data_IF_240924388532
#
_entry.id   IF_240924388532
#
_cell.length_a   1.000
_cell.length_b   1.000
_cell.length_c   1.000
_cell.angle_alpha   90.00
_cell.angle_beta   90.00
_cell.angle_gamma   90.00
#
_symmetry.space_group_name_H-M   'P 1'
#
loop_
_entity.id
_entity.type
_entity.pdbx_description
1 polymer ?
#
# COMPACT_ATOMS: atom_id res chain seq x y z
N UNK A 1 -8.84 -41.26 -18.69
CA UNK A 1 -9.35 -40.18 -18.93
C UNK A 1 -10.95 -40.48 -18.40
N UNK A 2 -11.02 -39.58 -17.18
CA UNK A 2 -11.28 -38.05 -16.41
C UNK A 2 -11.30 -38.09 -15.37
N UNK A 3 -10.49 -36.90 -14.56
CA UNK A 3 -10.51 -35.89 -15.15
C UNK A 3 -11.24 -34.91 -14.00
N UNK A 4 -11.37 -35.61 -12.47
CA UNK A 4 -12.45 -34.88 -11.25
C UNK A 4 -10.91 -34.15 -11.05
N UNK A 5 -10.79 -32.66 -10.89
CA UNK A 5 -10.61 -31.52 -10.32
C UNK A 5 -11.21 -31.63 -8.63
N UNK A 6 -9.42 -31.64 -8.12
CA UNK A 6 -9.86 -32.16 -6.49
C UNK A 6 -9.87 -30.91 -5.95
N UNK A 7 -10.83 -30.16 -5.67
CA UNK A 7 -10.90 -28.50 -4.68
C UNK A 7 -10.64 -29.49 -3.24
N UNK A 8 -9.97 -28.78 -2.59
CA UNK A 8 -9.95 -28.81 -1.17
C UNK A 8 -9.78 -27.57 -0.02
N UNK A 9 -10.58 -27.62 1.16
CA UNK A 9 -10.11 -26.07 1.93
C UNK A 9 -9.61 -26.21 3.01
N UNK A 10 -8.39 -25.93 2.61
CA UNK A 10 -7.25 -26.33 3.88
C UNK A 10 -7.07 -24.97 4.99
N UNK A 11 -7.72 -24.09 5.08
CA UNK A 11 -7.70 -22.95 5.20
C UNK A 11 -9.63 -21.95 4.48
N UNK A 12 -9.93 -21.58 5.77
CA UNK A 12 -11.36 -20.67 5.09
C UNK A 12 -11.12 -19.87 4.33
N UNK A 13 -9.80 -19.40 4.03
CA UNK A 13 -9.17 -18.50 2.98
C UNK A 13 -8.42 -18.77 1.80
N UNK A 14 -8.13 -20.26 1.71
CA UNK A 14 -7.49 -21.07 0.68
C UNK A 14 -7.65 -21.95 0.37
N UNK A 15 -8.38 -22.02 -0.99
CA UNK A 15 -8.82 -23.36 -1.50
C UNK A 15 -7.73 -23.92 -2.64
N UNK A 16 -7.26 -25.12 -2.64
CA UNK A 16 -6.37 -25.77 -3.02
C UNK A 16 -7.12 -26.59 -4.24
N UNK A 17 -6.36 -26.36 -5.84
CA UNK A 17 -7.11 -27.04 -6.79
C UNK A 17 -5.70 -27.93 -7.38
N UNK A 18 -5.72 -28.93 -7.31
CA UNK A 18 -5.05 -29.96 -8.19
C UNK A 18 -5.61 -30.65 -9.55
N UNK A 19 -4.82 -29.99 -10.23
CA UNK A 19 -5.79 -30.15 -11.54
C UNK A 19 -5.14 -31.91 -11.88
N UNK A 20 -6.07 -32.53 -12.61
CA UNK A 20 -6.26 -33.85 -13.25
C UNK A 20 -5.23 -34.18 -14.02
N UNK A 21 -4.46 -33.38 -14.79
CA UNK A 21 -2.65 -33.48 -15.99
C UNK A 21 -1.91 -33.24 -15.04
N UNK A 22 -2.09 -33.94 -13.31
CA UNK A 22 -0.78 -33.77 -12.97
C UNK A 22 0.17 -35.17 -12.79
N UNK A 23 -0.52 -36.39 -13.44
CA UNK A 23 0.13 -37.10 -13.30
C UNK A 23 -0.44 -38.57 -12.01
N UNK A 24 -0.89 -37.77 -10.76
CA UNK A 24 -0.88 -38.37 -9.99
C UNK A 24 -2.60 -38.49 -9.19
N UNK A 25 -2.67 -39.48 -8.53
CA UNK A 25 -4.35 -39.36 -7.60
C UNK A 25 -4.01 -38.79 -6.72
N UNK A 26 -4.99 -37.78 -6.03
CA UNK A 26 -4.97 -37.36 -5.11
C UNK A 26 -6.56 -37.45 -4.29
N UNK A 27 -7.09 -37.54 -2.84
CA UNK A 27 -8.44 -38.04 -2.62
C UNK A 27 -8.38 -36.77 -1.29
N UNK A 28 -9.25 -36.04 -1.27
CA UNK A 28 -9.99 -35.50 -0.03
C UNK A 28 -10.17 -35.40 0.95
N UNK A 29 -10.01 -35.01 2.28
CA UNK A 29 -10.57 -35.57 3.46
C UNK A 29 -10.86 -34.76 3.96
N UNK A 30 -12.32 -34.67 4.14
CA UNK A 30 -13.02 -33.23 4.93
C UNK A 30 -13.48 -33.20 6.20
N UNK A 31 -13.00 -34.44 7.14
CA UNK A 31 -12.71 -34.90 8.41
C UNK A 31 -11.29 -34.39 8.76
N UNK A 32 -10.16 -34.49 8.01
CA UNK A 32 -9.03 -34.05 8.32
C UNK A 32 -8.54 -32.41 7.43
N UNK A 33 -9.04 -32.19 6.82
CA UNK A 33 -9.04 -30.81 6.02
C UNK A 33 -7.50 -31.23 5.35
N UNK A 34 -7.23 -32.52 4.68
CA UNK A 34 -6.14 -33.28 3.90
C UNK A 34 -6.04 -34.00 2.95
N UNK A 35 -5.11 -33.42 2.00
CA UNK A 35 -5.25 -34.36 0.45
C UNK A 35 -4.27 -35.54 1.05
N UNK A 36 -4.60 -36.35 1.13
CA UNK A 36 -3.95 -37.45 0.65
C UNK A 36 -3.23 -38.23 -0.66
N UNK A 37 -2.74 -38.45 -1.08
CA UNK A 37 -1.69 -38.58 -2.21
C UNK A 37 -1.66 -40.63 -2.42
N UNK A 38 -2.11 -40.95 -3.21
CA UNK A 38 -2.19 -42.10 -2.88
C UNK A 38 -0.41 -43.05 -3.65
N UNK A 39 0.20 -42.21 -4.38
CA UNK A 39 1.84 -42.55 -5.11
C UNK A 39 2.36 -42.38 -3.60
N UNK A 40 2.98 -43.74 -2.92
CA UNK A 40 3.68 -43.20 -1.84
C UNK A 40 5.26 -43.26 -2.06
N UNK A 41 6.16 -42.24 -3.54
CA UNK A 41 7.34 -42.38 -3.69
C UNK A 41 7.88 -41.14 -5.00
N UNK A 42 6.63 -40.05 -4.84
CA UNK A 42 6.76 -38.70 -5.82
C UNK A 42 6.77 -37.54 -4.88
N UNK A 43 8.04 -37.11 -4.96
CA UNK A 43 8.00 -35.28 -4.57
C UNK A 43 7.08 -34.63 -5.50
N UNK A 44 5.84 -33.78 -4.95
CA UNK A 44 5.32 -33.14 -5.73
C UNK A 44 5.21 -31.84 -5.04
N UNK A 45 5.95 -30.51 -6.08
CA UNK A 45 5.92 -29.41 -5.48
C UNK A 45 4.63 -28.79 -5.75
N UNK A 46 4.01 -28.06 -4.29
CA UNK A 46 2.59 -27.34 -5.19
C UNK A 46 2.82 -26.18 -4.85
N UNK A 47 2.65 -25.36 -6.12
CA UNK A 47 2.86 -24.14 -6.36
C UNK A 47 2.05 -23.46 -6.27
N UNK A 48 1.57 -22.79 -4.38
CA UNK A 48 0.67 -21.71 -3.96
C UNK A 48 1.16 -20.51 -4.53
N UNK A 49 0.22 -19.70 -5.85
CA UNK A 49 0.08 -18.66 -6.36
C UNK A 49 -0.32 -17.81 -4.74
N UNK A 50 0.91 -16.59 -4.36
CA UNK A 50 0.00 -15.82 -3.68
C UNK A 50 -1.03 -15.27 -4.67
N UNK A 51 -2.09 -14.31 -4.30
CA UNK A 51 -3.09 -13.91 -5.04
C UNK A 51 -3.47 -12.40 -4.05
N UNK A 52 -2.41 -12.15 -3.17
CA UNK A 52 -2.45 -10.88 -2.40
C UNK A 52 -1.89 -9.82 -3.28
N UNK A 53 -2.80 -8.61 -3.35
CA UNK A 53 -2.47 -7.33 -3.22
C UNK A 53 -1.84 -6.82 -2.28
N UNK A 54 -0.09 -5.97 -2.84
CA UNK A 54 0.20 -5.76 -1.81
C UNK A 54 -0.18 -4.25 -2.02
N UNK A 55 -0.38 -3.15 -1.13
CA UNK A 55 -0.43 -1.61 -1.48
C UNK A 55 0.94 -0.86 -0.32
N UNK A 56 1.30 -0.16 -1.28
CA UNK A 56 2.74 1.04 -0.55
C UNK A 56 1.72 1.69 0.38
N UNK A 57 1.64 2.39 1.39
CA UNK A 57 0.90 2.93 2.13
C UNK A 57 1.42 4.11 2.66
N UNK A 58 3.00 4.64 2.88
CA UNK A 58 3.64 4.97 3.58
C UNK A 58 4.92 5.70 2.61
N UNK A 59 5.35 6.49 3.23
CA UNK A 59 6.90 7.18 2.33
C UNK A 59 8.31 6.28 2.88
N UNK A 60 8.01 5.17 3.55
CA UNK A 60 9.22 4.32 4.20
C UNK A 60 9.35 3.20 3.20
N UNK A 61 10.04 2.36 3.22
CA UNK A 61 10.28 0.84 2.58
C UNK A 61 9.64 0.21 4.11
N UNK A 62 8.34 -0.93 3.80
CA UNK A 62 7.54 -2.27 4.71
C UNK A 62 7.06 -1.17 5.08
N UNK A 63 6.61 0.28 5.19
CA UNK A 63 4.90 0.58 4.86
C UNK A 63 3.91 0.10 3.73
N UNK A 64 3.64 -1.14 3.82
CA UNK A 64 2.55 -1.97 3.10
C UNK A 64 1.26 -2.21 3.58
N UNK A 65 0.27 -2.44 2.75
CA UNK A 65 -1.20 -3.39 3.26
C UNK A 65 -0.88 -4.34 2.18
N UNK A 66 -0.99 -5.32 2.65
CA UNK A 66 -1.51 -6.58 1.95
C UNK A 66 -3.11 -6.77 2.09
N UNK A 67 -3.78 -6.98 1.13
CA UNK A 67 -5.35 -7.57 0.55
C UNK A 67 -5.21 -8.48 -0.29
N UNK A 68 -5.79 -9.49 0.80
CA UNK A 68 -5.84 -10.88 -0.16
C UNK A 68 -8.07 -10.93 -0.36
N UNK A 69 -7.46 -11.09 -1.84
CA UNK A 69 -9.13 -11.34 -2.98
C UNK A 69 -9.26 -13.07 -2.91
N UNK A 70 -9.81 -13.67 -1.99
CA UNK A 70 -9.85 -15.21 -2.18
C UNK A 70 -10.59 -15.18 -3.67
N UNK A 71 -10.25 -16.75 -4.24
CA UNK A 71 -11.18 -16.71 -5.65
C UNK A 71 -13.12 -17.04 -4.94
N UNK A 72 -13.78 -15.93 -5.82
CA UNK A 72 -15.07 -15.77 -5.75
C UNK A 72 -15.98 -16.28 -6.60
N UNK A 73 -15.41 -17.01 -7.59
CA UNK A 73 -15.54 -17.59 -8.62
C UNK A 73 -16.47 -18.71 -8.07
N UNK A 74 -18.01 -19.50 -9.44
CA UNK A 74 -18.66 -20.23 -8.55
C UNK A 74 -18.17 -21.51 -8.43
N UNK A 75 -16.73 -21.75 -8.59
CA UNK A 75 -16.10 -23.10 -8.56
C UNK A 75 -15.16 -22.79 -6.97
N UNK A 76 -14.85 -21.30 -6.60
CA UNK A 76 -14.03 -21.36 -5.92
C UNK A 76 -15.31 -21.57 -4.43
N UNK A 77 -16.05 -20.80 -4.67
CA UNK A 77 -17.19 -20.99 -3.81
C UNK A 77 -18.32 -22.49 -3.20
N UNK A 78 -17.22 -23.39 -3.97
CA UNK A 78 -17.87 -24.73 -3.71
C UNK A 78 -19.28 -25.02 -4.42
N UNK A 79 -20.20 -24.16 -5.68
CA UNK A 79 -21.30 -24.05 -6.44
C UNK A 79 -20.95 -25.58 -7.92
N UNK A 80 -19.59 -25.59 -7.88
CA UNK A 80 -19.38 -26.35 -8.69
C UNK A 80 -18.03 -26.99 -9.34
N UNK A 81 -18.11 -28.55 -9.20
CA UNK A 81 -18.91 -29.32 -10.06
C UNK A 81 -19.22 -30.63 -8.87
N UNK A 82 -20.96 -30.73 -8.86
CA UNK A 82 -21.39 -30.88 -9.72
C UNK A 82 -22.54 -29.46 -9.31
N UNK A 83 -23.24 -28.96 -10.22
CA UNK A 83 -23.59 -27.51 -9.88
C UNK A 83 -25.00 -27.78 -8.79
N UNK A 84 -25.39 -26.49 -7.87
CA UNK A 84 -26.71 -26.84 -7.15
C UNK A 84 -27.91 -26.93 -8.25
N UNK A 85 -28.80 -28.31 -7.66
CA UNK A 85 -29.98 -28.54 -8.56
C UNK A 85 -31.11 -28.71 -7.62
N UNK A 86 -31.99 -28.19 -8.32
CA UNK A 86 -33.72 -29.07 -7.37
C UNK A 86 -34.50 -29.62 -7.98
N UNK A 87 -34.35 -30.64 -9.01
CA UNK A 87 -34.68 -31.65 -9.51
C UNK A 87 -35.36 -32.51 -8.13
N UNK A 88 -34.37 -33.09 -7.05
CA UNK A 88 -35.04 -33.95 -6.14
C UNK A 88 -35.44 -32.79 -4.27
N UNK A 89 -35.79 -33.67 -3.57
CA UNK A 89 -36.10 -32.75 -2.62
C UNK A 89 -35.17 -32.88 -1.38
N UNK A 90 -33.97 -33.97 -1.75
CA UNK A 90 -32.78 -34.04 -0.97
C UNK A 90 -31.84 -33.15 -1.83
N UNK A 91 -31.53 -33.19 -2.78
CA UNK A 91 -30.90 -32.27 -3.57
C UNK A 91 -30.82 -30.49 -3.11
N UNK A 92 -32.19 -30.42 -3.06
CA UNK A 92 -32.79 -28.70 -2.83
C UNK A 92 -32.04 -28.82 -1.58
N UNK A 93 -32.06 -29.42 -0.46
CA UNK A 93 -32.09 -29.41 0.61
C UNK A 93 -30.45 -29.19 0.80
N UNK A 94 -29.55 -29.85 0.13
CA UNK A 94 -27.83 -30.03 -0.06
C UNK A 94 -27.78 -28.77 -1.24
N UNK A 95 -28.52 -28.15 -2.04
CA UNK A 95 -28.32 -26.86 -2.25
C UNK A 95 -28.42 -25.52 -1.93
N UNK A 96 -29.30 -25.70 -0.80
CA UNK A 96 -30.01 -24.73 -0.14
C UNK A 96 -28.55 -24.55 1.14
N UNK A 97 -28.27 -25.09 1.76
CA UNK A 97 -26.71 -25.68 2.66
C UNK A 97 -25.40 -24.65 1.84
N UNK A 98 -25.43 -25.35 0.61
CA UNK A 98 -24.28 -25.30 -0.55
C UNK A 98 -24.22 -23.74 -0.81
N UNK A 99 -25.25 -22.82 -1.04
CA UNK A 99 -25.63 -21.73 -1.71
C UNK A 99 -25.56 -20.47 -0.28
N UNK A 100 -26.15 -21.03 0.99
CA UNK A 100 -25.65 -20.24 2.06
C UNK A 100 -24.22 -20.36 2.09
N UNK A 101 -23.45 -21.48 2.57
CA UNK A 101 -21.93 -21.06 3.08
C UNK A 101 -21.66 -20.55 1.81
N UNK A 102 -21.85 -20.53 1.12
CA UNK A 102 -20.97 -19.46 -0.22
C UNK A 102 -21.73 -18.54 -0.02
N UNK A 103 -22.70 -17.96 0.37
CA UNK A 103 -23.56 -16.45 1.05
C UNK A 103 -22.60 -15.44 1.74
N UNK A 104 -22.01 -16.69 2.70
CA UNK A 104 -21.16 -16.28 4.13
C UNK A 104 -19.87 -16.76 3.62
N UNK A 105 -19.05 -17.12 2.97
CA UNK A 105 -18.28 -17.06 2.15
C UNK A 105 -17.83 -15.21 1.58
N UNK A 106 -19.05 -15.43 0.73
CA UNK A 106 -18.91 -13.72 -0.19
C UNK A 106 -18.84 -12.38 1.00
N UNK A 107 -19.94 -12.72 2.22
CA UNK A 107 -20.19 -11.83 3.19
C UNK A 107 -18.76 -11.69 4.00
N UNK A 108 -18.42 -12.35 4.46
CA UNK A 108 -16.76 -12.50 4.99
C UNK A 108 -15.55 -11.51 4.38
N UNK A 109 -15.77 -11.83 3.36
CA UNK A 109 -15.13 -11.47 1.94
C UNK A 109 -15.14 -9.73 1.67
N UNK A 110 -16.45 -9.74 1.64
CA UNK A 110 -16.93 -8.28 1.69
C UNK A 110 -16.83 -7.28 3.37
N UNK A 111 -16.58 -7.72 3.95
CA UNK A 111 -16.65 -7.46 5.53
C UNK A 111 -15.10 -7.00 5.90
N UNK A 112 -14.30 -8.12 5.42
CA UNK A 112 -12.53 -7.50 4.97
C UNK A 112 -12.36 -6.54 4.24
N UNK A 113 -13.00 -6.35 3.03
CA UNK A 113 -12.68 -5.02 1.98
C UNK A 113 -13.28 -3.48 2.50
N UNK A 114 -13.94 -4.14 3.14
CA UNK A 114 -14.65 -2.87 4.66
C UNK A 114 -13.45 -2.68 5.35
N UNK A 115 -13.32 -3.78 5.94
CA UNK A 115 -11.83 -3.52 7.01
C UNK A 115 -11.00 -2.64 6.65
N UNK A 116 -10.71 -3.39 5.23
CA UNK A 116 -9.54 -2.16 4.38
C UNK A 116 -9.54 -0.84 4.35
N UNK A 117 -10.75 -0.96 3.53
CA UNK A 117 -11.32 0.38 3.08
C UNK A 117 -11.45 1.77 4.58
N UNK A 118 -11.61 0.95 5.50
CA UNK A 118 -11.22 1.99 6.58
C UNK A 118 -10.25 2.10 7.01
N UNK A 119 -9.54 1.33 7.13
CA UNK A 119 -8.08 1.30 7.87
C UNK A 119 -7.44 2.36 6.38
N UNK A 120 -7.18 1.68 5.07
CA UNK A 120 -7.13 3.43 4.27
C UNK A 120 -7.41 4.62 4.15
N UNK A 121 -8.68 4.56 5.06
CA UNK A 121 -9.46 5.98 4.47
C UNK A 121 -8.50 6.86 6.13
N UNK A 122 -8.38 5.94 7.40
CA UNK A 122 -7.62 6.26 8.37
C UNK A 122 -6.16 6.40 8.08
N UNK A 123 -5.45 5.62 7.45
CA UNK A 123 -3.93 6.14 7.06
C UNK A 123 -4.10 7.70 6.24
N UNK A 124 -4.67 7.39 5.26
CA UNK A 124 -4.68 8.53 4.10
C UNK A 124 -5.19 10.13 4.66
N UNK A 125 -6.10 10.08 6.01
CA UNK A 125 -6.05 11.40 6.64
C UNK A 125 -4.86 11.49 7.42
N UNK A 126 -4.56 10.47 8.51
CA UNK A 126 -3.18 10.26 8.60
C UNK A 126 -2.30 11.58 8.05
N UNK A 127 -1.70 10.46 6.71
CA UNK A 127 -0.83 10.92 5.63
C UNK A 127 -0.91 12.34 5.51
N UNK A 128 -1.85 12.94 5.31
CA UNK A 128 -2.60 14.28 4.92
C UNK A 128 -2.15 15.27 6.27
N UNK A 129 -2.75 15.04 7.21
CA UNK A 129 -1.90 15.82 8.39
C UNK A 129 -0.33 15.58 8.76
N UNK A 130 0.07 14.59 8.53
CA UNK A 130 1.66 14.30 8.41
C UNK A 130 2.16 15.31 7.58
N UNK A 131 1.73 15.26 6.35
CA UNK A 131 2.49 16.48 5.47
C UNK A 131 2.16 17.58 4.73
N UNK A 132 0.99 18.02 6.07
CA UNK A 132 0.80 19.12 6.18
C UNK A 132 1.45 19.81 7.23
N UNK A 133 1.93 19.12 8.17
CA UNK A 133 2.76 19.56 9.23
C UNK A 133 4.58 19.08 8.85
N UNK A 134 4.90 18.11 8.13
CA UNK A 134 5.92 18.89 7.56
C UNK A 134 6.61 19.32 6.57
N UNK A 135 5.38 19.77 5.68
CA UNK A 135 5.15 20.74 4.67
C UNK A 135 5.62 22.46 5.56
N UNK A 136 4.69 22.25 6.37
CA UNK A 136 4.84 23.87 7.70
C UNK A 136 6.14 23.85 8.11
N UNK A 137 6.89 22.86 8.39
CA UNK A 137 8.41 22.35 9.47
C UNK A 137 9.32 22.77 8.05
N UNK A 138 9.27 22.40 7.35
CA UNK A 138 10.10 22.64 5.62
C UNK A 138 9.73 24.04 5.81
N UNK A 139 9.06 24.86 5.48
CA UNK A 139 8.67 25.78 5.54
C UNK A 139 9.41 26.92 6.26
N UNK A 140 9.20 26.82 7.94
CA UNK A 140 10.20 26.95 8.85
C UNK A 140 11.68 27.27 8.87
N UNK A 141 11.91 26.13 8.33
CA UNK A 141 13.40 25.71 8.33
C UNK A 141 14.20 26.45 7.09
N UNK A 142 13.24 26.53 5.26
CA UNK A 142 14.14 26.41 4.19
C UNK A 142 13.53 27.74 3.97
N UNK A 143 12.19 28.17 4.47
CA UNK A 143 11.87 29.44 4.03
C UNK A 143 12.51 30.40 4.96
N UNK A 144 13.21 32.21 4.07
CA UNK A 144 13.63 33.17 4.87
C UNK A 144 12.46 33.60 5.19
N UNK A 145 12.33 34.54 6.70
CA UNK A 145 11.13 36.08 6.79
C UNK A 145 12.19 36.83 5.78
N UNK A 146 11.03 37.15 4.83
CA UNK A 146 11.44 37.79 3.99
C UNK A 146 11.68 39.42 4.52
N UNK A 147 10.54 39.73 5.26
CA UNK A 147 10.53 41.03 6.05
C UNK A 147 12.03 41.20 6.94
N UNK A 148 13.06 40.29 7.57
CA UNK A 148 14.39 40.45 8.00
C UNK A 148 15.21 40.08 6.83
N UNK A 149 15.32 39.40 5.78
CA UNK A 149 16.46 39.40 4.69
C UNK A 149 16.15 40.94 4.07
N UNK A 150 15.18 41.27 4.01
CA UNK A 150 14.69 42.63 3.27
C UNK A 150 15.60 44.23 4.01
N UNK A 151 15.16 43.68 5.58
CA UNK A 151 16.07 44.58 6.46
C UNK A 151 17.67 44.39 6.19
N UNK A 152 18.02 43.55 6.48
CA UNK A 152 19.85 43.13 6.01
C UNK A 152 19.85 43.55 4.65
N UNK A 153 19.14 43.05 3.30
CA UNK A 153 19.76 43.30 2.30
C UNK A 153 19.51 44.91 2.24
N UNK A 154 18.34 45.91 3.07
CA UNK A 154 18.64 47.35 3.01
C UNK A 154 19.56 48.42 3.81
N UNK A 155 19.84 47.27 4.37
CA UNK A 155 21.06 47.80 5.53
C UNK A 155 22.64 47.32 5.01
N UNK A 156 22.80 46.49 4.38
CA UNK A 156 23.51 46.32 3.26
C UNK A 156 23.92 47.11 1.80
N UNK A 157 22.78 47.49 1.63
CA UNK A 157 22.77 48.57 0.52
C UNK A 157 22.76 50.28 1.33
N UNK A 158 22.57 50.20 2.12
CA UNK A 158 23.04 51.55 2.67
C UNK A 158 24.65 51.65 3.13
N UNK A 159 25.08 50.34 3.93
CA UNK A 159 26.28 50.19 4.17
C UNK A 159 27.32 50.40 2.93
N UNK A 160 26.91 50.16 1.73
CA UNK A 160 27.47 50.03 0.40
C UNK A 160 27.69 51.55 -0.35
N UNK A 161 26.34 52.00 0.16
CA UNK A 161 26.51 53.99 -0.13
C UNK A 161 27.48 54.57 0.79
N UNK A 162 26.76 54.17 1.88
CA UNK A 162 27.85 55.08 2.97
C UNK A 162 29.32 54.53 2.78
N UNK A 163 29.51 53.50 2.56
CA UNK A 163 30.96 53.34 2.50
C UNK A 163 31.52 53.79 1.27
N UNK A 164 31.30 53.85 0.09
CA UNK A 164 31.33 54.23 -1.50
C UNK A 164 31.29 56.07 -0.99
N UNK A 165 30.67 56.56 -0.32
CA UNK A 165 30.07 57.83 0.13
C UNK A 165 31.65 58.58 1.20
N UNK A 166 31.74 57.67 2.08
CA UNK A 166 32.65 57.51 2.78
C UNK A 166 34.05 57.14 2.40
N UNK A 167 34.71 56.50 1.55
CA UNK A 167 35.63 56.38 0.34
C UNK A 167 36.32 57.98 -0.41
N UNK A 168 34.75 58.44 -0.93
CA UNK A 168 35.08 59.69 -1.66
C UNK A 168 35.28 61.14 -0.75
N UNK A 169 34.81 61.37 0.63
CA UNK A 169 35.05 62.28 1.06
C UNK A 169 36.75 61.54 2.16
N UNK A 170 37.15 60.69 2.25
CA UNK A 170 38.20 60.33 3.23
C UNK A 170 39.47 60.94 1.83
N UNK A 171 38.77 60.35 0.13
CA UNK A 171 39.90 60.90 -0.51
C UNK A 171 40.00 62.09 -0.98
N UNK A 172 38.87 62.88 -0.62
CA UNK A 172 38.98 64.46 -0.84
C UNK A 172 39.64 65.31 0.76
N UNK A 173 39.39 64.51 1.87
CA UNK A 173 40.11 65.49 3.41
C UNK A 173 41.84 65.43 3.18
N UNK A 174 42.72 64.47 2.43
CA UNK A 174 44.22 64.73 2.20
C UNK A 174 44.41 66.24 1.60
N UNK A 175 43.06 66.31 -0.20
CA UNK A 175 43.24 67.36 -0.92
C UNK A 175 43.28 68.73 0.04
N UNK A 176 42.42 68.42 0.86
CA UNK A 176 41.92 69.70 1.34
C UNK A 176 43.34 70.27 2.35
N UNK A 177 43.88 69.32 3.05
CA UNK A 177 45.30 69.14 3.72
C UNK A 177 45.93 69.95 3.21
N UNK A 178 46.39 69.57 2.03
CA UNK A 178 47.17 69.58 0.94
C UNK A 178 47.31 70.91 0.61
N UNK A 179 46.32 71.86 0.43
CA UNK A 179 45.46 73.38 0.31
C UNK A 179 46.45 73.89 1.33
N UNK A 180 46.29 73.86 2.99
CA UNK A 180 46.84 74.37 3.90
C UNK A 180 48.20 74.32 3.90
N UNK A 181 48.83 72.85 3.36
CA UNK A 181 50.11 73.09 4.01
C UNK A 181 50.95 73.60 2.90
N UNK A 182 50.31 74.32 1.64
CA UNK A 182 50.69 75.34 0.71
C UNK A 182 50.77 76.64 0.79
N UNK A 183 49.96 76.90 2.28
CA UNK A 183 49.91 78.62 2.52
C UNK A 183 50.83 78.89 3.91
#
# INVERSE_FOLDING_TARGET
MTGNLLSGVVHPEVDVVLEPAAGFTASWNDAGKTFALDDRDRVITVHLADNSSVLQTGANEGEDVGIIFGDMSARGLGLIPPPPSVVDRELAGRTLTRVDNAMDRVSRARARLGAYQNRLEHTVANLAVASSNLTASESRIRDLDMAREMMNFTRLSILMQSGTSMLAQANQLPQNVLELLKQ
#
